data_IF_675556755951
#
_entry.id   IF_675556755951
#
_cell.length_a   1.000
_cell.length_b   1.000
_cell.length_c   1.000
_cell.angle_alpha   90.00
_cell.angle_beta   90.00
_cell.angle_gamma   90.00
#
_symmetry.space_group_name_H-M   'P 1'
#
loop_
_entity.id
_entity.type
_entity.pdbx_description
1 polymer ?
#
# COMPACT_ATOMS: atom_id res chain seq x y z
N UNK A 1 -2.10 10.26 18.36
CA UNK A 1 -3.12 9.55 18.45
C UNK A 1 -2.39 8.14 18.79
N UNK A 2 -1.41 7.50 18.11
CA UNK A 2 -0.74 5.91 18.65
C UNK A 2 -1.50 5.12 17.76
N UNK A 3 -2.56 5.32 16.91
CA UNK A 3 -3.14 4.19 15.83
C UNK A 3 -2.15 3.97 14.77
N UNK A 4 -2.66 2.71 14.30
CA UNK A 4 -1.61 2.12 13.55
C UNK A 4 -2.00 2.86 12.28
N UNK A 5 -0.71 3.47 11.39
CA UNK A 5 -1.51 3.70 9.96
C UNK A 5 -1.46 2.64 8.75
N UNK A 6 -3.09 2.49 8.56
CA UNK A 6 -3.38 1.21 7.79
C UNK A 6 -4.04 1.98 6.25
N UNK A 7 -4.54 0.92 5.14
CA UNK A 7 -4.65 1.58 4.17
C UNK A 7 -4.01 2.10 2.86
N UNK A 8 -4.41 3.37 2.13
CA UNK A 8 -3.75 3.60 1.43
C UNK A 8 -3.13 5.09 1.97
N UNK A 9 -1.47 5.28 1.39
CA UNK A 9 -0.26 6.09 2.32
C UNK A 9 0.38 6.50 1.43
N UNK A 10 0.38 7.92 1.13
CA UNK A 10 1.24 8.82 0.07
C UNK A 10 2.28 9.19 0.63
N UNK A 11 3.56 8.50 0.72
CA UNK A 11 5.00 9.31 1.58
C UNK A 11 6.01 9.17 0.74
N UNK A 12 6.61 10.42 1.18
CA UNK A 12 7.74 10.84 -0.36
C UNK A 12 7.26 10.79 -1.65
N UNK A 13 6.18 11.18 -2.05
CA UNK A 13 5.77 11.09 -3.66
C UNK A 13 5.32 9.72 -4.28
N UNK A 14 5.74 8.66 -2.90
CA UNK A 14 5.27 7.05 -3.48
C UNK A 14 4.04 6.63 -2.61
N UNK A 15 3.63 5.50 -3.23
CA UNK A 15 2.14 4.74 -2.69
C UNK A 15 2.04 3.88 -2.11
N UNK A 16 2.08 3.72 -0.97
CA UNK A 16 2.23 2.46 -0.48
C UNK A 16 1.07 2.55 0.45
N UNK A 17 0.65 0.95 0.30
CA UNK A 17 -0.97 0.31 1.18
C UNK A 17 -0.15 -0.48 2.09
N UNK A 18 -0.93 0.09 3.51
CA UNK A 18 -1.25 -0.63 4.78
C UNK A 18 -1.86 -1.73 5.05
N UNK A 19 -1.99 -2.75 5.28
CA UNK A 19 -2.83 -3.91 5.59
C UNK A 19 -3.18 -3.03 7.39
N UNK A 20 -4.29 -4.11 7.74
CA UNK A 20 -5.10 -3.93 8.72
C UNK A 20 -4.12 -4.09 9.91
N UNK A 21 -3.01 -4.90 10.00
CA UNK A 21 -1.91 -5.31 10.85
C UNK A 21 -0.65 -4.21 11.17
N UNK A 22 -0.83 -3.04 9.92
CA UNK A 22 0.05 -2.33 9.91
C UNK A 22 1.35 -2.73 9.52
N UNK A 23 1.40 -3.70 8.75
CA UNK A 23 2.54 -4.18 7.56
C UNK A 23 1.98 -3.35 6.08
N UNK A 24 2.86 -3.31 5.28
CA UNK A 24 3.33 -3.12 3.61
C UNK A 24 2.55 -3.98 3.10
N UNK A 25 1.65 -4.23 1.98
CA UNK A 25 1.24 -4.64 1.48
C UNK A 25 2.11 -5.31 -0.02
N UNK A 26 2.65 -6.14 -0.41
CA UNK A 26 4.20 -6.26 -1.35
C UNK A 26 2.66 -7.56 -2.67
N UNK A 27 1.86 -7.52 -2.37
CA UNK A 27 0.96 -8.78 -3.36
C UNK A 27 -0.13 -7.79 -4.05
N UNK A 28 0.29 -8.25 -5.51
CA UNK A 28 -0.76 -8.04 -6.26
C UNK A 28 -2.08 -7.71 -5.93
N UNK A 29 -2.91 -6.60 -6.16
CA UNK A 29 -4.17 -6.49 -5.52
C UNK A 29 -5.16 -6.19 -7.00
N UNK A 30 -6.21 -6.38 -6.77
CA UNK A 30 -7.21 -5.89 -8.14
C UNK A 30 -8.26 -5.43 -6.94
N UNK A 31 -8.73 -4.02 -7.45
CA UNK A 31 -9.92 -2.94 -6.70
C UNK A 31 -10.81 -2.75 -7.86
N UNK A 32 -11.63 -3.22 -7.88
CA UNK A 32 -12.51 -2.46 -8.64
C UNK A 32 -12.02 -2.49 -10.01
N UNK A 33 -11.83 -3.52 -10.43
CA UNK A 33 -11.19 -3.84 -12.24
C UNK A 33 -10.16 -3.48 -12.42
N UNK A 34 -9.23 -2.61 -11.22
CA UNK A 34 -8.28 -2.15 -11.55
C UNK A 34 -6.92 -2.95 -10.68
N UNK A 35 -5.47 -3.28 -11.41
CA UNK A 35 -4.74 -4.14 -10.90
C UNK A 35 -3.55 -3.07 -10.28
N UNK A 36 -3.48 -3.22 -9.15
CA UNK A 36 -2.21 -2.50 -8.25
C UNK A 36 -1.29 -3.34 -7.88
N UNK A 37 0.30 -3.55 -8.84
CA UNK A 37 1.61 -4.03 -8.19
C UNK A 37 2.02 -2.97 -7.27
N UNK A 38 2.95 -3.52 -6.53
CA UNK A 38 4.15 -2.78 -5.60
C UNK A 38 5.37 -3.67 -5.83
N UNK A 39 6.54 -2.82 -5.71
CA UNK A 39 7.56 -2.76 -5.70
C UNK A 39 7.94 -3.38 -4.42
N UNK A 40 9.41 -4.32 -4.42
CA UNK A 40 9.87 -4.84 -3.49
C UNK A 40 10.43 -3.88 -2.25
N UNK A 41 10.53 -2.38 -2.37
CA UNK A 41 10.12 -1.75 -0.69
C UNK A 41 9.05 -1.78 -0.47
N UNK A 42 7.68 -1.94 -1.24
CA UNK A 42 6.14 -1.62 -0.83
C UNK A 42 5.35 -0.34 -1.50
N UNK A 43 6.62 -0.01 -2.42
CA UNK A 43 5.82 1.48 -3.31
C UNK A 43 5.06 1.15 -4.24
N UNK A 44 3.80 1.93 -4.54
CA UNK A 44 2.94 1.04 -6.02
C UNK A 44 3.65 1.27 -7.33
N UNK A 45 3.23 0.71 -7.80
CA UNK A 45 4.31 0.89 -9.41
C UNK A 45 3.12 1.32 -10.19
N UNK A 46 3.36 2.49 -11.22
CA UNK A 46 2.51 3.53 -11.97
C UNK A 46 2.53 3.20 -13.25
#
# INVERSE_FOLDING_TARGET
>A
SGAMVTGWQKIHGKIYLFQNNGTLNLSTIVIQGKTYSFQSDGSLIQ
#
